data_IF_623669761338
#
_entry.id   IF_623669761338
#
_cell.length_a   1.000
_cell.length_b   1.000
_cell.length_c   1.000
_cell.angle_alpha   90.00
_cell.angle_beta   90.00
_cell.angle_gamma   90.00
#
_symmetry.space_group_name_H-M   'P 1'
#
loop_
_entity.id
_entity.type
_entity.pdbx_description
1 polymer ?
#
# COMPACT_ATOMS: atom_id res chain seq x y z
N UNK A 1 -53.12 22.71 -24.44
CA UNK A 1 -54.37 21.40 -24.55
C UNK A 1 -54.35 20.32 -23.78
N UNK A 2 -54.78 20.47 -23.13
CA UNK A 2 -54.66 18.78 -22.07
C UNK A 2 -53.04 17.95 -22.03
N UNK A 3 -52.58 17.73 -20.85
CA UNK A 3 -52.98 17.12 -19.74
C UNK A 3 -53.34 15.74 -19.23
N UNK A 4 -52.52 15.32 -18.34
CA UNK A 4 -53.76 14.13 -17.44
C UNK A 4 -52.39 13.26 -17.43
N UNK A 5 -52.08 12.63 -16.40
CA UNK A 5 -52.18 11.78 -15.21
C UNK A 5 -52.28 10.34 -15.87
N UNK A 6 -52.12 8.69 -15.14
CA UNK A 6 -51.70 9.12 -13.72
C UNK A 6 -50.89 7.81 -13.75
N UNK A 7 -50.33 7.13 -11.88
CA UNK A 7 -49.40 6.31 -11.74
C UNK A 7 -50.21 5.25 -11.69
N UNK A 8 -49.31 4.09 -11.97
CA UNK A 8 -49.21 2.86 -10.86
C UNK A 8 -48.14 1.85 -11.07
N UNK A 9 -48.21 1.57 -9.58
CA UNK A 9 -46.94 0.52 -9.90
C UNK A 9 -47.59 -0.57 -8.42
N UNK A 10 -47.94 -1.78 -8.63
CA UNK A 10 -48.77 -2.65 -7.61
C UNK A 10 -47.73 -3.42 -7.36
N UNK A 11 -47.50 -4.35 -6.10
CA UNK A 11 -46.90 -5.44 -5.50
C UNK A 11 -47.60 -6.39 -4.91
N UNK A 12 -47.91 -7.46 -5.09
CA UNK A 12 -48.23 -8.70 -4.18
C UNK A 12 -49.31 -9.29 -4.16
N UNK A 13 -50.09 -10.32 -3.96
CA UNK A 13 -49.83 -11.21 -3.07
C UNK A 13 -50.53 -12.79 -3.67
N UNK A 14 -49.81 -13.81 -3.55
CA UNK A 14 -49.56 -14.75 -2.68
C UNK A 14 -50.86 -15.91 -2.44
N UNK A 15 -50.58 -17.40 -2.35
CA UNK A 15 -51.53 -18.61 -2.04
C UNK A 15 -50.32 -19.85 -1.79
N UNK A 16 -50.02 -19.70 -0.65
CA UNK A 16 -50.63 -20.53 0.50
C UNK A 16 -50.59 -22.08 0.24
N UNK A 17 -50.10 -23.01 1.55
CA UNK A 17 -49.48 -23.36 2.42
C UNK A 17 -49.74 -24.51 3.04
N UNK A 18 -48.30 -25.24 3.48
CA UNK A 18 -48.76 -26.27 4.41
C UNK A 18 -48.10 -27.73 4.30
N UNK A 19 -47.24 -28.04 4.53
CA UNK A 19 -47.18 -27.85 5.94
C UNK A 19 -45.57 -29.08 6.74
N UNK A 20 -44.69 -28.49 7.23
CA UNK A 20 -44.69 -28.72 8.75
C UNK A 20 -44.29 -30.24 9.34
N UNK A 21 -43.04 -30.29 10.08
CA UNK A 21 -42.26 -29.80 11.13
C UNK A 21 -41.02 -30.29 11.26
N UNK A 22 -40.01 -29.69 12.16
CA UNK A 22 -39.58 -29.64 13.64
C UNK A 22 -38.38 -29.34 13.52
N UNK A 23 -37.80 -28.30 14.22
CA UNK A 23 -36.79 -27.90 14.99
C UNK A 23 -35.34 -27.39 15.02
N UNK A 24 -34.42 -26.82 15.49
CA UNK A 24 -34.72 -25.59 16.46
C UNK A 24 -33.34 -24.52 16.73
N UNK A 25 -33.78 -23.24 16.74
CA UNK A 25 -32.91 -22.32 17.26
C UNK A 25 -31.51 -22.20 17.31
N UNK A 26 -31.24 -21.09 16.29
CA UNK A 26 -29.92 -20.58 16.85
C UNK A 26 -30.13 -19.29 18.19
N UNK A 27 -29.43 -18.81 18.65
CA UNK A 27 -28.31 -17.86 18.31
C UNK A 27 -26.90 -17.50 18.99
N UNK A 28 -26.10 -15.95 18.06
CA UNK A 28 -24.70 -15.96 18.51
C UNK A 28 -24.85 -14.14 19.10
N UNK A 29 -23.80 -13.51 19.52
CA UNK A 29 -23.70 -12.25 19.46
C UNK A 29 -24.32 -11.74 20.46
N UNK A 30 -23.22 -11.09 21.65
CA UNK A 30 -23.67 -9.89 22.88
C UNK A 30 -22.69 -8.88 22.47
N UNK A 31 -23.45 -7.68 22.02
CA UNK A 31 -22.47 -6.24 22.53
C UNK A 31 -23.14 -5.60 23.53
N UNK A 32 -21.67 -4.63 24.06
CA UNK A 32 -21.79 -4.28 25.44
C UNK A 32 -22.65 -3.12 25.45
N UNK A 33 -23.07 -2.98 26.80
CA UNK A 33 -24.41 -1.57 27.12
C UNK A 33 -23.51 -1.28 28.61
N UNK A 34 -23.09 -0.41 28.90
CA UNK A 34 -23.32 0.09 30.09
C UNK A 34 -24.38 0.80 31.32
N UNK A 35 -24.31 0.77 32.36
CA UNK A 35 -25.69 1.31 33.08
C UNK A 35 -24.99 1.28 34.76
N UNK A 36 -24.94 2.41 35.23
CA UNK A 36 -24.91 2.63 36.64
C UNK A 36 -25.91 2.59 37.89
N UNK A 37 -24.94 1.98 38.70
CA UNK A 37 -25.41 1.94 39.99
C UNK A 37 -26.42 1.56 41.38
N UNK A 38 -25.72 1.49 42.59
CA UNK A 38 -27.12 0.85 43.95
C UNK A 38 -26.90 -0.63 44.24
N UNK A 39 -26.55 -0.46 45.44
CA UNK A 39 -27.02 -1.96 46.15
C UNK A 39 -26.59 -3.27 46.54
N UNK A 40 -26.32 -2.87 48.34
CA UNK A 40 -26.58 -4.84 48.84
C UNK A 40 -25.74 -5.44 48.38
N UNK A 41 -24.16 -5.16 48.99
CA UNK A 41 -23.18 -6.87 50.15
C UNK A 41 -24.46 -8.05 50.28
N UNK A 42 -23.88 -9.43 49.38
CA UNK A 42 -24.36 -10.44 49.95
C UNK A 42 -23.29 -11.55 49.72
N UNK A 43 -22.86 -12.23 50.52
CA UNK A 43 -21.95 -13.37 50.67
C UNK A 43 -21.41 -14.66 49.35
N UNK A 44 -19.69 -15.04 49.13
CA UNK A 44 -19.53 -16.35 48.95
C UNK A 44 -20.41 -17.19 47.95
N UNK A 45 -19.31 -17.30 46.60
CA UNK A 45 -18.51 -18.77 46.99
C UNK A 45 -17.71 -18.74 45.89
N UNK A 46 -16.36 -19.51 46.06
CA UNK A 46 -15.56 -19.64 45.40
C UNK A 46 -15.54 -21.36 44.56
N UNK A 47 -15.48 -21.07 43.14
CA UNK A 47 -14.47 -22.11 42.45
C UNK A 47 -13.76 -22.35 41.78
N UNK A 48 -13.13 -23.54 42.10
CA UNK A 48 -11.58 -23.18 41.23
C UNK A 48 -11.81 -24.69 40.47
N UNK A 49 -11.65 -24.50 38.85
CA UNK A 49 -11.78 -25.34 37.84
C UNK A 49 -9.95 -25.80 37.44
N UNK A 50 -9.42 -26.83 37.73
CA UNK A 50 -8.29 -27.52 37.53
C UNK A 50 -8.09 -27.93 36.31
N UNK A 51 -7.07 -27.86 35.63
CA UNK A 51 -6.96 -28.33 33.79
C UNK A 51 -6.01 -29.76 34.17
N UNK A 52 -6.21 -30.83 33.37
CA UNK A 52 -5.78 -32.13 33.35
C UNK A 52 -4.33 -32.78 33.55
N UNK A 53 -4.43 -34.10 33.87
CA UNK A 53 -3.38 -35.27 33.86
C UNK A 53 -3.61 -36.26 33.37
N UNK A 54 -2.89 -36.69 32.24
CA UNK A 54 -3.34 -38.22 31.93
C UNK A 54 -2.93 -38.17 30.17
N UNK A 55 -1.96 -38.26 29.58
CA UNK A 55 -0.82 -39.44 29.66
C UNK A 55 -1.38 -40.45 28.72
N UNK A 56 -0.66 -40.90 27.65
CA UNK A 56 -0.66 -42.32 27.25
C UNK A 56 -0.31 -42.05 25.68
N UNK A 57 0.88 -41.76 25.24
CA UNK A 57 0.99 -42.61 24.20
C UNK A 57 1.27 -43.75 23.84
N UNK A 58 1.03 -44.54 22.33
CA UNK A 58 1.65 -46.12 21.69
C UNK A 58 2.54 -45.91 20.79
N UNK A 59 3.60 -46.20 21.03
CA UNK A 59 4.60 -46.27 20.00
C UNK A 59 4.19 -47.92 18.55
N UNK A 60 5.18 -47.46 17.46
CA UNK A 60 4.73 -49.31 16.61
C UNK A 60 5.90 -49.42 16.76
N UNK A 61 5.75 -51.35 17.01
CA UNK A 61 6.63 -51.75 15.57
C UNK A 61 6.16 -52.77 15.22
N UNK A 62 7.18 -53.39 14.50
CA UNK A 62 7.10 -54.72 12.98
C UNK A 62 7.19 -56.02 13.63
N UNK A 63 7.00 -57.09 13.00
CA UNK A 63 7.31 -58.49 12.21
C UNK A 63 8.04 -58.97 13.43
N UNK A 64 8.20 -60.40 14.03
CA UNK A 64 7.16 -61.43 13.18
C UNK A 64 8.24 -62.87 12.96
N UNK A 65 7.55 -63.67 13.01
CA UNK A 65 8.17 -65.21 12.67
C UNK A 65 7.89 -66.37 13.46
N UNK A 66 7.56 -67.42 12.65
CA UNK A 66 7.27 -68.83 12.92
C UNK A 66 6.59 -69.99 13.74
N UNK A 67 5.82 -70.65 12.88
CA UNK A 67 5.79 -71.68 12.75
C UNK A 67 4.82 -72.68 14.14
N UNK A 68 4.01 -73.63 14.44
CA UNK A 68 4.19 -74.98 14.15
C UNK A 68 2.68 -75.27 14.03
N UNK A 69 2.02 -77.05 13.12
CA UNK A 69 1.20 -77.65 13.25
C UNK A 69 0.40 -77.89 14.13
N UNK A 70 -0.61 -78.75 14.82
CA UNK A 70 -1.43 -79.71 13.95
C UNK A 70 -3.32 -79.97 14.05
N UNK A 71 -3.69 -80.75 13.25
CA UNK A 71 -5.62 -80.91 13.64
C UNK A 71 -5.20 -82.42 13.18
N UNK A 72 -5.88 -83.65 13.43
CA UNK A 72 -7.20 -83.88 12.53
C UNK A 72 -8.64 -84.72 13.84
N UNK A 73 -9.41 -85.03 13.91
CA UNK A 73 -10.94 -85.09 12.32
C UNK A 73 -11.53 -86.21 12.59
N UNK A 74 -12.57 -86.21 12.08
CA UNK A 74 -13.45 -87.57 11.74
C UNK A 74 -15.44 -87.24 12.18
N UNK A 75 -15.31 -88.37 11.25
CA UNK A 75 -17.43 -88.87 11.61
C UNK A 75 -17.83 -87.36 11.10
N UNK A 76 -19.33 -87.66 11.12
CA UNK A 76 -19.95 -88.89 10.11
C UNK A 76 -21.08 -88.63 8.98
N UNK A 77 -21.14 -89.61 8.17
CA UNK A 77 -21.77 -89.87 6.74
C UNK A 77 -23.11 -90.48 6.77
N UNK A 78 -24.10 -90.34 7.27
CA UNK A 78 -25.23 -91.20 7.19
C UNK A 78 -26.65 -90.97 7.24
N UNK A 79 -27.18 -89.45 6.54
CA UNK A 79 -28.77 -88.77 6.50
C UNK A 79 -29.72 -88.99 5.13
N UNK A 80 -28.95 -88.99 4.03
CA UNK A 80 -28.83 -88.66 2.51
C UNK A 80 -29.84 -89.61 1.81
N UNK A 81 -30.85 -90.50 2.24
CA UNK A 81 -31.21 -91.26 1.61
C UNK A 81 -32.83 -91.48 1.81
N UNK A 82 -33.51 -89.88 2.06
CA UNK A 82 -35.19 -89.47 2.40
C UNK A 82 -35.34 -88.87 1.63
N UNK A 83 -34.46 -87.69 1.09
CA UNK A 83 -34.34 -86.27 1.14
C UNK A 83 -34.72 -86.38 -0.61
N UNK A 84 -34.25 -87.12 -1.49
CA UNK A 84 -34.20 -87.08 -2.70
C UNK A 84 -35.56 -87.07 -3.65
N UNK A 85 -36.98 -87.11 -3.32
CA UNK A 85 -37.83 -87.17 -4.12
C UNK A 85 -38.44 -85.60 -3.38
N UNK A 86 -38.52 -84.80 -2.49
CA UNK A 86 -39.25 -84.00 -2.47
C UNK A 86 -38.17 -83.07 -3.34
N UNK A 87 -36.68 -82.98 -3.56
CA UNK A 87 -36.13 -82.22 -4.16
C UNK A 87 -36.46 -82.21 -5.55
N UNK A 88 -36.74 -83.25 -6.11
CA UNK A 88 -36.80 -83.52 -7.66
C UNK A 88 -37.74 -82.57 -7.95
N UNK A 89 -39.46 -82.51 -6.97
CA UNK A 89 -40.33 -81.42 -7.35
C UNK A 89 -40.02 -80.36 -7.51
N UNK A 90 -39.20 -79.57 -6.57
CA UNK A 90 -38.79 -78.27 -6.23
C UNK A 90 -38.04 -77.78 -7.39
N UNK A 91 -36.79 -78.59 -8.09
CA UNK A 91 -35.98 -78.51 -8.69
C UNK A 91 -36.57 -77.86 -10.24
N UNK A 92 -37.83 -78.55 -10.53
CA UNK A 92 -38.44 -78.32 -11.72
C UNK A 92 -39.20 -76.60 -11.47
N UNK A 93 -40.08 -76.31 -10.36
CA UNK A 93 -40.12 -75.00 -10.21
C UNK A 93 -39.19 -73.97 -10.52
N UNK A 94 -38.78 -74.30 -9.57
CA UNK A 94 -37.13 -73.42 -9.70
C UNK A 94 -36.44 -73.10 -10.67
N UNK A 95 -35.85 -74.23 -11.65
CA UNK A 95 -35.55 -74.26 -12.95
C UNK A 95 -36.27 -73.29 -13.57
N UNK A 96 -37.30 -73.30 -13.65
CA UNK A 96 -38.39 -72.56 -14.74
C UNK A 96 -38.18 -71.15 -14.43
N UNK A 97 -38.18 -70.67 -13.15
CA UNK A 97 -38.32 -69.36 -12.46
C UNK A 97 -36.66 -69.32 -12.98
N UNK A 98 -35.50 -69.47 -13.30
CA UNK A 98 -33.79 -69.03 -13.57
C UNK A 98 -34.50 -69.25 -14.68
N UNK A 99 -34.61 -70.12 -15.72
CA UNK A 99 -34.70 -69.54 -17.29
C UNK A 99 -35.28 -68.70 -17.70
N UNK A 100 -37.22 -68.23 -16.66
CA UNK A 100 -37.28 -67.25 -16.83
C UNK A 100 -36.52 -65.84 -16.78
N UNK A 101 -35.74 -65.40 -15.54
CA UNK A 101 -35.14 -64.40 -14.91
C UNK A 101 -34.43 -65.09 -15.77
N UNK A 102 -33.39 -65.95 -16.46
CA UNK A 102 -32.31 -65.49 -17.21
C UNK A 102 -32.81 -64.77 -18.96
N UNK A 103 -34.02 -65.25 -19.72
CA UNK A 103 -34.06 -64.77 -20.90
C UNK A 103 -34.60 -63.55 -20.40
N UNK A 104 -35.62 -62.57 -19.21
CA UNK A 104 -35.48 -61.58 -18.96
C UNK A 104 -34.38 -60.48 -18.78
N UNK A 105 -33.19 -61.43 -17.91
CA UNK A 105 -31.83 -60.55 -17.74
C UNK A 105 -31.26 -60.34 -19.46
N UNK A 106 -31.52 -61.37 -19.72
CA UNK A 106 -31.02 -61.23 -21.13
C UNK A 106 -31.50 -60.35 -22.55
N UNK A 107 -32.79 -60.72 -22.33
CA UNK A 107 -33.42 -59.73 -23.24
C UNK A 107 -33.51 -58.21 -22.77
N UNK A 108 -33.19 -58.20 -21.54
CA UNK A 108 -33.36 -56.52 -20.82
C UNK A 108 -31.82 -56.17 -21.10
N UNK A 109 -30.52 -57.13 -21.12
CA UNK A 109 -29.09 -56.75 -21.62
C UNK A 109 -29.07 -56.43 -23.05
N UNK A 110 -30.15 -57.21 -23.81
CA UNK A 110 -30.05 -56.91 -25.20
C UNK A 110 -30.46 -55.89 -25.51
N UNK A 111 -31.42 -55.10 -24.73
CA UNK A 111 -32.30 -53.95 -24.73
C UNK A 111 -31.77 -53.00 -24.29
N UNK A 112 -31.13 -52.90 -23.38
CA UNK A 112 -29.70 -52.13 -23.10
C UNK A 112 -28.51 -51.96 -23.98
N UNK A 113 -28.08 -53.09 -24.66
CA UNK A 113 -27.06 -52.46 -25.46
C UNK A 113 -27.40 -52.29 -26.89
N UNK A 114 -29.16 -52.38 -26.87
CA UNK A 114 -29.57 -51.70 -28.54
C UNK A 114 -29.69 -49.93 -27.95
N UNK A 115 -29.90 -50.28 -26.63
CA UNK A 115 -29.94 -48.36 -26.43
C UNK A 115 -29.02 -47.68 -26.54
N UNK A 116 -27.92 -48.44 -26.30
CA UNK A 116 -26.41 -48.14 -26.45
C UNK A 116 -26.21 -47.98 -27.98
N UNK A 117 -26.41 -48.69 -28.69
CA UNK A 117 -26.60 -48.53 -30.18
C UNK A 117 -27.24 -47.26 -30.95
N UNK A 118 -27.84 -46.25 -30.14
CA UNK A 118 -28.28 -45.48 -30.58
C UNK A 118 -27.01 -44.47 -31.08
N UNK A 119 -26.90 -44.15 -32.57
CA UNK A 119 -25.98 -42.50 -32.66
C UNK A 119 -26.06 -41.83 -32.01
N UNK A 120 -25.93 -41.06 -31.09
CA UNK A 120 -26.08 -39.74 -30.80
C UNK A 120 -24.95 -38.72 -31.84
N UNK A 121 -25.92 -37.98 -32.53
CA UNK A 121 -25.37 -37.31 -33.28
C UNK A 121 -24.55 -35.51 -32.89
N UNK A 122 -23.51 -36.24 -31.60
CA UNK A 122 -22.56 -35.33 -31.43
C UNK A 122 -21.83 -34.49 -31.84
N UNK A 123 -21.62 -35.04 -33.11
CA UNK A 123 -21.25 -34.46 -34.32
C UNK A 123 -21.45 -33.03 -34.52
N UNK A 124 -22.73 -32.72 -34.88
CA UNK A 124 -23.36 -31.91 -35.28
C UNK A 124 -23.08 -30.68 -34.13
N UNK A 125 -23.26 -30.87 -32.76
CA UNK A 125 -22.77 -30.04 -31.89
C UNK A 125 -22.07 -30.00 -31.35
N UNK A 126 -20.81 -30.64 -31.43
CA UNK A 126 -19.09 -30.50 -31.86
C UNK A 126 -18.75 -29.84 -32.14
N UNK A 127 -19.20 -29.84 -33.80
CA UNK A 127 -19.19 -29.11 -35.31
C UNK A 127 -19.68 -27.81 -34.28
N UNK A 128 -20.50 -27.54 -34.09
CA UNK A 128 -21.24 -25.97 -33.82
C UNK A 128 -20.38 -25.58 -33.16
N UNK A 129 -20.01 -25.90 -32.06
CA UNK A 129 -19.21 -25.63 -30.94
C UNK A 129 -17.78 -25.33 -31.52
N UNK A 130 -17.33 -26.24 -32.08
CA UNK A 130 -15.39 -26.06 -33.09
C UNK A 130 -15.96 -24.29 -33.83
N UNK A 131 -16.75 -24.12 -34.94
CA UNK A 131 -17.02 -23.04 -35.76
C UNK A 131 -17.55 -21.83 -34.58
N UNK A 132 -18.34 -22.30 -33.89
CA UNK A 132 -18.58 -20.90 -32.92
C UNK A 132 -17.09 -20.65 -31.89
N UNK A 133 -16.48 -21.67 -31.61
CA UNK A 133 -14.84 -20.85 -30.92
C UNK A 133 -14.00 -20.70 -31.91
N UNK A 134 -13.85 -21.12 -33.66
CA UNK A 134 -12.97 -21.00 -34.95
C UNK A 134 -13.79 -19.15 -35.08
N UNK A 135 -15.08 -19.05 -34.80
CA UNK A 135 -15.74 -17.64 -35.19
C UNK A 135 -15.21 -16.69 -34.04
N UNK A 136 -14.85 -17.27 -32.44
CA UNK A 136 -14.57 -16.31 -31.12
C UNK A 136 -13.18 -15.75 -31.41
N UNK A 137 -12.14 -16.72 -32.38
CA UNK A 137 -10.68 -16.80 -32.41
C UNK A 137 -10.48 -15.71 -33.38
N UNK A 138 -11.77 -15.79 -34.89
CA UNK A 138 -11.55 -14.78 -35.86
C UNK A 138 -11.73 -13.52 -35.20
N UNK A 139 -12.62 -13.29 -34.31
CA UNK A 139 -13.42 -12.19 -33.47
C UNK A 139 -12.33 -11.60 -32.78
N UNK A 140 -11.63 -12.35 -32.17
CA UNK A 140 -10.58 -11.76 -30.87
C UNK A 140 -9.20 -11.57 -31.90
N UNK A 141 -8.61 -12.65 -32.45
CA UNK A 141 -7.66 -12.02 -33.62
C UNK A 141 -8.35 -10.36 -34.34
N UNK A 142 -9.74 -10.09 -34.46
CA UNK A 142 -10.13 -8.79 -35.49
C UNK A 142 -9.70 -7.94 -34.33
N UNK A 143 -10.26 -8.17 -33.21
CA UNK A 143 -10.54 -6.84 -32.19
C UNK A 143 -8.99 -6.72 -31.73
N UNK A 144 -8.17 -7.64 -31.36
CA UNK A 144 -6.32 -7.65 -31.29
C UNK A 144 -6.16 -6.73 -32.51
N UNK A 145 -6.34 -6.79 -33.39
CA UNK A 145 -6.07 -6.39 -34.57
C UNK A 145 -5.99 -4.63 -34.94
N UNK A 146 -7.67 -5.04 -34.42
CA UNK A 146 -8.58 -3.55 -34.27
C UNK A 146 -7.78 -2.50 -33.18
N UNK A 147 -7.70 -3.23 -31.68
CA UNK A 147 -6.62 -2.48 -30.78
C UNK A 147 -5.22 -2.50 -31.17
N UNK A 148 -4.67 -3.19 -31.57
CA UNK A 148 -2.99 -2.81 -32.29
C UNK A 148 -3.67 -1.55 -33.51
N UNK A 149 -4.58 -1.53 -33.98
CA UNK A 149 -4.65 -0.64 -35.35
C UNK A 149 -4.97 1.15 -34.51
N UNK A 150 -5.83 0.86 -33.34
CA UNK A 150 -6.36 1.86 -32.79
C UNK A 150 -5.01 2.05 -31.80
N UNK A 151 -4.12 1.81 -31.12
CA UNK A 151 -3.03 1.80 -30.59
C UNK A 151 -1.86 2.71 -31.80
N UNK A 152 -1.91 1.88 -32.75
CA UNK A 152 -1.02 2.14 -34.18
C UNK A 152 -1.11 3.82 -34.58
N UNK A 153 -2.60 4.31 -34.41
CA UNK A 153 -3.30 5.38 -34.34
C UNK A 153 -2.86 6.30 -33.38
N UNK A 154 -3.13 6.08 -32.31
CA UNK A 154 -2.64 7.02 -30.55
C UNK A 154 -1.28 6.88 -30.51
N UNK A 155 -0.39 6.40 -31.89
CA UNK A 155 0.87 6.62 -31.97
C UNK A 155 0.54 8.29 -32.43
N UNK A 156 0.07 9.24 -31.77
CA UNK A 156 0.58 10.27 -30.93
C UNK A 156 1.72 10.56 -31.94
N UNK A 157 2.21 11.27 -32.46
CA UNK A 157 4.19 11.31 -32.99
C UNK A 157 4.59 11.22 -31.84
N UNK A 158 5.91 10.72 -31.61
CA UNK A 158 6.50 11.06 -30.00
C UNK A 158 6.80 12.60 -30.61
N UNK A 159 6.30 13.25 -29.94
CA UNK A 159 7.44 14.78 -29.37
C UNK A 159 7.90 14.32 -28.52
N UNK A 160 9.14 14.02 -29.06
CA UNK A 160 10.31 12.90 -28.65
C UNK A 160 10.27 13.26 -27.16
N UNK A 161 10.27 12.63 -26.51
CA UNK A 161 9.85 12.88 -24.77
C UNK A 161 11.10 13.74 -24.52
N UNK A 162 10.60 14.99 -24.26
CA UNK A 162 11.28 16.00 -23.72
C UNK A 162 11.86 15.78 -22.34
N UNK A 163 13.31 15.95 -22.60
CA UNK A 163 13.69 14.95 -21.00
C UNK A 163 12.84 15.67 -19.97
N UNK A 164 12.65 15.06 -19.05
CA UNK A 164 12.01 15.16 -18.41
C UNK A 164 12.33 16.31 -17.27
N UNK A 165 12.30 17.25 -17.15
CA UNK A 165 13.58 17.97 -16.52
C UNK A 165 13.93 17.49 -14.95
N UNK A 166 15.32 17.49 -14.23
CA UNK A 166 15.84 17.08 -13.39
C UNK A 166 15.14 17.67 -12.30
N UNK A 167 14.82 17.30 -11.20
CA UNK A 167 14.24 17.73 -9.65
C UNK A 167 15.46 17.35 -9.09
N UNK A 168 16.40 18.49 -8.36
CA UNK A 168 17.25 18.61 -7.20
C UNK A 168 16.92 18.56 -6.24
N UNK A 169 16.38 18.07 -5.48
CA UNK A 169 15.96 17.92 -3.94
C UNK A 169 16.90 17.84 -2.91
N UNK A 170 16.84 19.47 -2.45
CA UNK A 170 17.98 19.57 -1.25
C UNK A 170 17.84 19.55 0.35
N UNK A 171 18.14 18.34 0.84
CA UNK A 171 17.56 18.06 2.79
C UNK A 171 18.16 17.65 3.41
N UNK A 172 18.60 19.18 4.14
CA UNK A 172 19.51 19.14 5.28
C UNK A 172 19.28 17.98 6.29
N UNK A 173 19.64 17.10 6.92
CA UNK A 173 19.50 16.32 7.80
C UNK A 173 20.81 16.21 9.01
N UNK A 174 20.34 16.00 9.84
CA UNK A 174 20.75 15.98 11.21
C UNK A 174 20.68 14.63 12.33
N UNK A 175 21.73 14.34 12.77
CA UNK A 175 21.48 13.18 14.08
C UNK A 175 20.62 13.36 15.27
N UNK A 176 19.19 12.97 15.35
CA UNK A 176 18.74 12.82 16.32
C UNK A 176 17.38 11.52 16.61
N UNK A 177 16.93 10.83 17.48
CA UNK A 177 16.24 10.13 17.62
C UNK A 177 15.22 9.42 16.50
N UNK A 178 14.63 10.53 15.98
CA UNK A 178 13.49 10.61 14.64
C UNK A 178 14.45 10.32 13.11
N UNK A 179 15.54 10.45 12.92
CA UNK A 179 16.37 11.00 11.84
C UNK A 179 15.60 9.84 10.90
N UNK A 180 16.20 8.82 11.29
CA UNK A 180 15.35 7.69 10.21
C UNK A 180 14.18 7.62 9.53
N UNK A 181 13.21 7.70 10.59
CA UNK A 181 12.15 7.44 10.20
C UNK A 181 11.78 8.98 9.29
N UNK A 182 12.21 9.90 9.84
CA UNK A 182 11.89 11.04 8.80
C UNK A 182 12.38 10.54 7.20
N UNK A 183 13.78 10.78 7.27
CA UNK A 183 14.22 10.06 5.77
C UNK A 183 13.43 8.50 5.48
N UNK A 184 13.23 7.83 6.13
CA UNK A 184 12.57 7.06 5.34
C UNK A 184 10.92 7.45 4.89
N UNK A 185 10.23 7.92 5.10
CA UNK A 185 9.05 8.70 4.77
C UNK A 185 9.20 9.66 3.93
N UNK A 186 10.34 10.12 3.82
CA UNK A 186 10.37 11.20 2.95
C UNK A 186 11.16 10.59 1.71
N UNK A 187 12.12 9.66 1.76
CA UNK A 187 12.65 8.72 0.57
C UNK A 187 11.80 7.60 0.31
N UNK A 188 10.46 7.33 0.61
CA UNK A 188 9.37 6.55 0.00
C UNK A 188 8.50 7.70 -0.70
N UNK A 189 8.20 8.65 -0.74
CA UNK A 189 7.62 9.77 -1.07
C UNK A 189 8.04 10.01 -2.54
N UNK A 190 9.55 10.24 -1.97
CA UNK A 190 10.33 11.16 -3.77
C UNK A 190 10.74 10.05 -4.95
N UNK A 191 10.60 8.52 -3.97
CA UNK A 191 10.28 7.28 -4.97
C UNK A 191 9.69 7.45 -6.16
N UNK A 192 8.41 7.66 -6.31
CA UNK A 192 7.31 7.84 -6.71
C UNK A 192 7.24 8.88 -7.78
N UNK A 193 8.32 10.07 -7.60
CA UNK A 193 9.08 11.58 -8.55
C UNK A 193 9.91 10.89 -10.20
N UNK A 194 9.59 11.34 -10.85
CA UNK A 194 9.92 10.85 -12.15
C UNK A 194 11.05 11.75 -12.54
N UNK A 195 12.22 11.84 -12.91
CA UNK A 195 13.71 12.48 -13.08
C UNK A 195 13.85 12.98 -12.14
N UNK A 196 13.92 12.65 -10.86
CA UNK A 196 14.63 13.21 -9.42
C UNK A 196 15.78 12.77 -9.18
N UNK A 197 16.37 14.22 -8.53
CA UNK A 197 18.11 13.34 -7.54
C UNK A 197 17.73 14.00 -6.22
N UNK A 198 18.00 13.23 -5.49
CA UNK A 198 18.11 13.34 -3.73
C UNK A 198 19.56 13.78 -2.58
N UNK A 199 19.60 15.20 -2.91
CA UNK A 199 20.94 15.83 -2.36
C UNK A 199 21.00 16.00 -1.22
N UNK A 200 21.18 15.22 -0.05
CA UNK A 200 20.96 14.99 1.02
C UNK A 200 22.11 15.35 1.85
N UNK A 201 21.99 16.38 2.73
CA UNK A 201 23.51 16.70 3.51
C UNK A 201 23.09 16.75 4.53
N UNK A 202 24.31 16.03 5.62
CA UNK A 202 24.02 16.12 6.70
C UNK A 202 25.33 17.18 7.86
N UNK A 203 24.35 17.62 8.45
CA UNK A 203 25.05 18.23 9.93
C UNK A 203 25.85 17.35 10.81
N UNK A 204 27.64 17.44 9.99
CA UNK A 204 27.81 16.09 10.84
C UNK A 204 29.47 16.20 10.18
N UNK A 205 30.45 16.16 10.96
CA UNK A 205 31.49 15.95 10.55
C UNK A 205 32.35 14.64 9.72
N UNK A 206 30.93 13.75 9.78
CA UNK A 206 31.65 13.33 8.64
C UNK A 206 30.10 12.04 8.00
N UNK A 207 30.34 11.47 6.94
CA UNK A 207 28.79 10.75 6.34
C UNK A 207 28.73 9.88 7.75
N UNK A 208 27.65 9.82 8.18
CA UNK A 208 27.13 8.32 9.06
C UNK A 208 26.99 7.50 8.38
N UNK A 209 26.72 6.05 9.00
CA UNK A 209 26.78 4.83 8.33
C UNK A 209 24.91 4.58 8.02
N UNK A 210 24.37 5.58 8.96
CA UNK A 210 23.12 5.01 8.96
C UNK A 210 22.72 6.04 7.65
N UNK A 211 22.73 7.13 7.31
CA UNK A 211 21.97 8.25 6.45
C UNK A 211 22.86 7.30 5.11
N UNK A 212 24.10 6.71 4.78
CA UNK A 212 24.53 6.34 3.82
C UNK A 212 24.09 4.63 3.01
N UNK A 213 23.53 4.45 4.17
CA UNK A 213 22.62 2.27 4.23
C UNK A 213 21.31 2.84 3.67
N UNK A 214 20.62 3.67 4.61
CA UNK A 214 19.63 4.29 3.71
C UNK A 214 19.41 4.72 2.54
N UNK A 215 20.66 6.09 1.58
CA UNK A 215 20.80 6.34 0.52
C UNK A 215 20.65 4.98 -0.41
N UNK A 216 21.56 4.06 0.02
CA UNK A 216 21.84 3.20 -0.49
C UNK A 216 20.71 1.97 -1.16
N UNK A 217 19.72 2.15 0.34
CA UNK A 217 18.26 1.27 -0.03
C UNK A 217 17.63 1.95 -0.38
N UNK A 218 17.43 2.89 -0.80
CA UNK A 218 16.30 3.90 -1.27
C UNK A 218 15.92 3.54 -2.97
N UNK A 219 17.10 2.94 -3.22
CA UNK A 219 17.18 2.79 -5.11
C UNK A 219 16.87 4.64 -5.68
N UNK A 220 16.61 5.56 -4.84
CA UNK A 220 16.99 6.99 -5.80
C UNK A 220 18.41 7.09 -6.36
N UNK A 221 18.35 8.18 -7.44
CA UNK A 221 19.33 8.50 -7.74
C UNK A 221 19.63 9.77 -6.44
N UNK A 222 21.26 9.57 -6.01
CA UNK A 222 21.31 10.89 -4.90
C UNK A 222 22.89 11.16 -4.51
N UNK A 223 22.88 12.36 -4.04
CA UNK A 223 24.33 12.50 -3.89
C UNK A 223 24.57 12.84 -2.11
N UNK A 224 25.22 11.83 -1.69
CA UNK A 224 25.56 11.94 -0.05
C UNK A 224 26.80 13.18 0.41
N UNK A 225 26.51 13.86 1.07
CA UNK A 225 27.43 15.38 1.11
C UNK A 225 27.39 15.36 2.88
N UNK A 226 28.17 15.65 3.28
CA UNK A 226 28.00 16.46 4.89
C UNK A 226 28.77 17.79 5.10
N UNK A 227 28.64 18.76 6.35
CA UNK A 227 29.04 19.72 6.42
C UNK A 227 28.79 19.67 7.80
N UNK A 228 29.37 19.88 9.06
CA UNK A 228 29.04 20.55 10.50
C UNK A 228 28.72 22.23 10.42
N UNK A 229 27.36 22.03 11.30
CA UNK A 229 27.35 23.49 11.63
C UNK A 229 28.19 23.87 12.61
N UNK A 230 29.13 25.53 12.72
CA UNK A 230 29.79 25.53 13.54
C UNK A 230 29.25 25.78 15.08
N UNK A 231 30.09 25.46 15.73
CA UNK A 231 29.34 25.08 17.53
C UNK A 231 28.73 26.46 17.98
N UNK A 232 29.23 28.19 17.53
CA UNK A 232 28.49 29.15 17.69
C UNK A 232 27.34 29.27 17.33
N UNK A 233 26.49 28.66 16.32
CA UNK A 233 25.78 28.25 15.34
C UNK A 233 24.85 27.55 15.78
N UNK A 234 24.89 26.37 15.92
CA UNK A 234 24.67 25.01 16.50
C UNK A 234 23.59 25.42 17.61
N UNK A 235 22.54 24.71 18.26
CA UNK A 235 21.70 24.46 19.10
C UNK A 235 22.08 23.93 20.15
N UNK A 236 21.72 24.41 21.54
CA UNK A 236 21.83 23.51 22.58
C UNK A 236 20.45 23.08 22.42
N UNK A 237 20.79 21.82 23.41
CA UNK A 237 18.87 20.93 23.43
C UNK A 237 17.79 22.03 24.32
N UNK A 238 18.41 22.43 24.96
CA UNK A 238 17.66 23.82 25.50
C UNK A 238 16.92 25.02 24.93
N UNK A 239 17.69 24.93 23.63
CA UNK A 239 17.43 26.34 22.96
C UNK A 239 16.05 26.08 22.37
N UNK A 240 14.60 27.21 22.64
CA UNK A 240 14.03 26.81 21.97
C UNK A 240 13.53 27.03 20.23
N UNK A 241 12.92 25.75 19.79
CA UNK A 241 13.08 25.56 18.12
C UNK A 241 13.02 26.34 17.24
N UNK A 242 12.69 27.77 17.82
CA UNK A 242 12.78 28.92 16.37
C UNK A 242 14.05 29.80 16.59
N UNK A 243 14.64 29.72 17.84
CA UNK A 243 16.02 30.51 18.51
C UNK A 243 17.12 30.49 17.46
N UNK A 244 17.81 29.52 16.41
CA UNK A 244 18.80 29.34 15.16
C UNK A 244 18.45 28.99 13.97
N UNK A 245 18.78 29.46 12.95
CA UNK A 245 18.49 28.83 11.72
C UNK A 245 18.75 27.65 11.87
N UNK A 246 18.93 26.61 10.81
CA UNK A 246 18.91 24.94 10.63
C UNK A 246 18.87 24.70 9.25
N UNK A 247 20.25 23.91 8.72
CA UNK A 247 20.41 23.50 7.67
C UNK A 247 20.90 24.90 6.73
N UNK A 248 21.36 26.14 7.25
CA UNK A 248 21.95 26.88 6.07
C UNK A 248 23.14 26.17 5.38
N UNK A 249 24.28 25.94 6.28
CA UNK A 249 25.38 25.79 5.71
C UNK A 249 25.58 24.51 4.81
N UNK A 250 24.12 23.35 5.16
CA UNK A 250 24.35 22.27 4.82
C UNK A 250 23.61 22.54 3.15
N UNK A 251 22.53 23.39 2.92
CA UNK A 251 21.73 24.45 2.10
C UNK A 251 22.67 24.94 1.14
N UNK A 252 23.63 25.80 1.51
CA UNK A 252 24.81 26.24 0.94
C UNK A 252 26.12 25.68 0.54
N UNK A 253 26.11 24.22 1.47
CA UNK A 253 27.21 23.32 0.19
C UNK A 253 26.40 22.17 -0.97
N UNK A 254 24.95 22.29 -0.67
CA UNK A 254 24.45 21.69 -1.41
C UNK A 254 24.40 22.59 -3.28
N UNK A 255 24.15 24.47 -2.82
CA UNK A 255 24.36 25.11 -4.03
C UNK A 255 25.52 24.91 -4.55
N UNK A 256 26.45 25.23 -3.56
CA UNK A 256 28.08 24.85 -4.05
C UNK A 256 28.07 23.94 -5.22
N UNK A 257 28.11 22.37 -4.62
CA UNK A 257 27.48 21.11 -5.26
C UNK A 257 27.02 21.14 -6.10
N UNK A 258 25.81 22.39 -6.72
CA UNK A 258 25.36 22.07 -7.78
C UNK A 258 26.58 22.89 -8.81
N UNK A 259 26.76 24.04 -8.61
CA UNK A 259 27.91 25.13 -9.40
C UNK A 259 28.80 24.26 -9.36
N UNK A 260 29.58 23.71 -9.26
CA UNK A 260 30.98 22.36 -9.51
C UNK A 260 30.28 21.46 -10.20
N UNK A 261 29.13 21.03 -10.03
CA UNK A 261 28.88 19.48 -11.13
C UNK A 261 27.47 19.60 -11.82
N UNK A 262 27.33 20.91 -12.49
CA UNK A 262 26.36 21.06 -13.23
C UNK A 262 26.75 22.64 -14.01
N UNK A 263 26.44 22.18 -15.11
CA UNK A 263 26.34 23.55 -16.61
C UNK A 263 25.02 24.04 -16.55
N UNK A 264 25.43 25.53 -17.37
CA UNK A 264 24.21 26.20 -17.66
C UNK A 264 23.46 25.70 -18.73
N UNK A 265 23.95 24.73 -19.63
CA UNK A 265 22.82 24.03 -20.43
C UNK A 265 22.03 23.32 -19.62
N UNK A 266 22.45 22.65 -18.39
CA UNK A 266 22.09 21.55 -17.55
C UNK A 266 20.05 22.16 -17.26
N UNK A 267 19.25 21.26 -17.84
CA UNK A 267 17.93 21.46 -17.55
C UNK A 267 17.58 20.79 -16.22
N UNK A 268 16.93 21.63 -15.30
CA UNK A 268 16.72 21.11 -14.52
C UNK A 268 16.07 22.34 -12.84
N UNK A 269 15.03 21.78 -11.92
CA UNK A 269 14.64 22.61 -10.90
C UNK A 269 15.54 22.30 -9.60
N UNK A 270 15.65 23.48 -8.39
CA UNK A 270 16.29 22.86 -7.96
C UNK A 270 15.12 23.24 -6.25
N UNK A 271 14.91 22.04 -5.48
CA UNK A 271 13.68 22.12 -4.92
C UNK A 271 14.24 21.98 -2.93
N UNK A 272 13.99 22.89 -2.39
CA UNK A 272 14.60 22.70 -0.44
C UNK A 272 13.41 22.27 -0.10
N UNK A 273 13.80 21.20 0.77
CA UNK A 273 13.33 20.28 1.71
C UNK A 273 13.34 19.54 2.65
N UNK A 274 13.20 19.75 3.48
CA UNK A 274 13.74 19.50 4.89
C UNK A 274 12.97 18.48 5.64
N UNK A 275 13.53 17.37 6.29
CA UNK A 275 13.03 16.21 6.39
C UNK A 275 11.93 15.86 7.12
N UNK A 276 11.94 16.77 8.08
CA UNK A 276 10.53 16.94 8.97
C UNK A 276 9.04 17.43 8.10
N UNK A 277 8.70 17.79 7.22
CA UNK A 277 7.76 18.12 6.15
C UNK A 277 7.05 17.51 4.97
N UNK A 278 5.95 17.33 5.16
CA UNK A 278 4.92 16.60 4.59
C UNK A 278 4.75 17.07 2.90
N UNK A 279 5.29 16.27 1.98
CA UNK A 279 5.17 16.65 0.12
C UNK A 279 4.12 15.57 -0.53
N UNK A 280 2.98 16.66 -1.07
CA UNK A 280 1.90 15.50 -2.10
C UNK A 280 2.75 15.19 -3.59
N UNK A 281 2.75 14.15 -4.41
CA UNK A 281 3.42 14.08 -5.55
C UNK A 281 2.83 15.11 -6.27
N UNK A 282 1.91 15.61 -6.14
CA UNK A 282 1.34 16.95 -7.19
C UNK A 282 2.08 17.94 -7.29
N UNK A 283 3.39 18.13 -6.11
CA UNK A 283 3.68 19.19 -5.74
C UNK A 283 4.95 19.18 -6.53
N UNK A 284 5.62 18.20 -6.87
CA UNK A 284 6.62 17.97 -7.76
C UNK A 284 6.41 18.17 -9.49
N UNK A 285 5.32 17.96 -9.97
CA UNK A 285 4.88 18.47 -11.38
C UNK A 285 4.48 19.88 -10.98
N UNK A 286 4.08 20.78 -10.34
CA UNK A 286 4.05 21.98 -10.25
C UNK A 286 5.50 22.63 -10.33
N UNK A 287 6.38 21.95 -9.77
CA UNK A 287 7.60 22.27 -9.68
C UNK A 287 8.58 22.04 -10.95
N UNK A 288 8.34 21.24 -11.72
CA UNK A 288 8.89 20.85 -13.25
C UNK A 288 8.64 22.32 -14.36
N UNK A 289 7.91 22.57 -13.97
CA UNK A 289 7.57 23.77 -15.03
C UNK A 289 8.27 25.16 -14.93
N UNK A 290 8.64 25.19 -13.48
CA UNK A 290 9.74 26.41 -12.94
C UNK A 290 10.49 26.91 -13.88
N UNK A 291 10.74 27.93 -14.46
CA UNK A 291 11.29 29.06 -15.44
C UNK A 291 12.52 30.05 -14.39
N UNK A 292 12.11 30.64 -13.22
CA UNK A 292 12.71 31.39 -12.49
C UNK A 292 13.30 31.11 -11.30
N UNK A 293 11.57 31.32 -10.36
CA UNK A 293 11.41 31.01 -9.20
C UNK A 293 9.95 30.99 -9.45
N UNK A 294 9.15 29.91 -8.74
CA UNK A 294 7.83 29.57 -8.61
C UNK A 294 7.86 29.36 -6.98
N UNK A 295 6.08 29.73 -6.76
CA UNK A 295 5.98 30.05 -5.52
C UNK A 295 4.35 29.28 -5.00
N UNK A 296 4.08 28.69 -3.99
CA UNK A 296 2.50 28.16 -3.81
C UNK A 296 2.15 28.37 -2.55
N UNK A 297 1.03 27.80 -1.91
CA UNK A 297 0.81 28.05 -0.42
C UNK A 297 1.62 26.66 0.61
N UNK A 298 1.61 27.00 1.48
CA UNK A 298 2.21 26.60 3.03
C UNK A 298 1.68 26.06 3.97
N UNK A 299 0.80 24.96 4.23
CA UNK A 299 0.31 24.59 5.14
C UNK A 299 0.42 24.44 6.44
N UNK A 300 0.58 25.20 7.47
CA UNK A 300 0.72 24.61 9.11
C UNK A 300 1.60 25.71 9.69
N UNK A 301 2.12 26.91 8.51
CA UNK A 301 3.49 27.94 8.89
C UNK A 301 2.49 28.93 9.26
N UNK A 302 3.88 29.75 9.56
CA UNK A 302 4.15 31.26 10.29
C UNK A 302 2.75 31.26 11.72
N UNK A 303 2.08 30.06 11.95
CA UNK A 303 1.32 30.45 12.76
C UNK A 303 -0.07 30.30 12.57
N UNK A 304 -0.33 30.26 10.62
CA UNK A 304 -1.72 29.98 10.47
C UNK A 304 -2.12 28.66 9.62
N UNK A 305 -3.21 28.81 9.09
CA UNK A 305 -3.74 27.56 8.87
C UNK A 305 -2.61 26.82 7.66
N UNK A 306 -2.64 28.44 6.99
CA UNK A 306 -0.94 28.41 5.61
C UNK A 306 -0.84 29.58 5.39
N UNK A 307 0.10 29.82 4.87
CA UNK A 307 1.10 31.36 3.91
C UNK A 307 0.59 31.00 2.85
N UNK A 308 -0.02 31.96 1.87
CA UNK A 308 -0.13 31.59 0.39
C UNK A 308 0.60 33.08 0.10
N UNK A 309 1.04 33.40 -1.23
CA UNK A 309 1.07 34.12 -2.20
C UNK A 309 -0.31 34.49 -2.78
N UNK A 310 -0.47 35.94 -2.77
CA UNK A 310 -1.62 36.30 -3.60
C UNK A 310 -1.54 36.90 -4.38
N UNK A 311 -2.70 36.58 -5.29
CA UNK A 311 -2.41 36.40 -7.15
C UNK A 311 -3.28 36.83 -7.94
N UNK A 312 -3.19 38.10 -8.64
CA UNK A 312 -4.06 38.72 -9.56
C UNK A 312 -3.46 38.64 -10.91
N UNK A 313 -4.66 38.59 -12.17
CA UNK A 313 -4.27 37.97 -13.11
C UNK A 313 -2.81 37.35 -13.85
N UNK A 314 -2.96 36.16 -12.87
CA UNK A 314 -1.74 35.29 -12.97
C UNK A 314 -0.49 35.75 -12.28
N UNK A 315 -0.67 36.80 -11.54
CA UNK A 315 0.94 37.66 -11.12
C UNK A 315 0.88 37.24 -9.54
N UNK A 316 1.82 37.55 -9.07
CA UNK A 316 1.50 37.69 -7.11
C UNK A 316 2.28 38.91 -7.20
N UNK A 317 1.08 39.65 -5.99
CA UNK A 317 0.59 41.22 -6.34
C UNK A 317 1.11 41.32 -4.12
N UNK A 318 1.04 40.46 -4.03
CA UNK A 318 1.69 39.85 -2.35
C UNK A 318 1.71 38.63 -1.62
N UNK A 319 1.11 38.70 -0.29
CA UNK A 319 1.54 37.73 0.53
C UNK A 319 -0.13 37.92 1.76
N UNK A 320 -0.56 36.41 1.84
CA UNK A 320 -1.36 36.08 3.06
C UNK A 320 -0.25 35.48 4.21
N UNK A 321 0.07 36.34 5.05
CA UNK A 321 1.33 36.11 5.85
C UNK A 321 0.96 37.21 7.15
N UNK A 322 1.19 36.52 8.47
CA UNK A 322 0.93 36.98 9.84
C UNK A 322 2.06 37.85 10.50
N UNK A 323 3.25 36.85 10.75
CA UNK A 323 4.53 36.71 10.94
C UNK A 323 5.52 37.46 10.01
N UNK A 324 5.98 38.48 10.60
CA UNK A 324 6.85 39.61 10.12
C UNK A 324 6.59 39.59 8.57
N UNK A 325 4.85 40.59 8.17
CA UNK A 325 4.87 40.80 6.92
C UNK A 325 5.26 41.29 5.78
N UNK A 326 6.21 42.53 6.28
CA UNK A 326 7.16 43.04 5.65
C UNK A 326 8.49 42.60 5.33
N UNK A 327 8.53 41.52 5.53
CA UNK A 327 9.81 40.40 4.47
C UNK A 327 9.86 40.70 2.67
N UNK A 328 10.66 40.93 2.40
CA UNK A 328 10.91 40.80 0.73
C UNK A 328 10.35 39.85 0.03
N UNK A 329 10.26 38.77 1.04
CA UNK A 329 9.69 37.25 0.42
C UNK A 329 9.03 36.50 1.67
N UNK A 330 7.99 36.95 2.30
CA UNK A 330 7.59 36.34 3.21
C UNK A 330 6.63 34.79 3.16
N UNK A 331 7.40 34.08 2.75
CA UNK A 331 7.25 32.56 2.05
C UNK A 331 8.33 31.80 3.40
N UNK A 332 7.27 30.24 3.22
CA UNK A 332 8.58 28.90 3.98
C UNK A 332 9.76 28.47 3.33
N UNK A 333 10.42 27.77 3.49
CA UNK A 333 11.28 27.05 2.61
C UNK A 333 10.76 26.29 1.60
N UNK A 334 9.89 25.59 2.17
CA UNK A 334 9.14 24.63 1.36
C UNK A 334 7.96 25.02 0.35
N UNK A 335 7.64 26.65 0.23
CA UNK A 335 6.80 27.43 -0.57
C UNK A 335 7.62 28.25 -1.80
N UNK A 336 8.53 27.46 -2.29
CA UNK A 336 9.00 28.03 -3.33
C UNK A 336 10.24 26.94 -4.11
N UNK A 337 10.39 26.97 -5.52
CA UNK A 337 11.81 26.32 -6.11
C UNK A 337 12.01 27.79 -7.10
N UNK A 338 13.17 26.84 -7.41
CA UNK A 338 14.38 27.92 -8.37
C UNK A 338 14.71 27.35 -9.46
N UNK A 339 14.68 27.66 -10.81
CA UNK A 339 15.20 26.82 -12.24
C UNK A 339 16.43 26.98 -11.92
N UNK A 340 17.77 25.94 -12.24
CA UNK A 340 18.60 25.58 -11.87
C UNK A 340 19.78 26.44 -12.83
N UNK A 341 19.52 26.50 -13.93
CA UNK A 341 20.56 27.78 -14.51
C UNK A 341 20.47 29.52 -13.85
N UNK A 342 19.39 29.71 -13.35
CA UNK A 342 19.23 31.04 -12.75
C UNK A 342 19.74 30.66 -11.17
N UNK A 343 20.29 29.56 -10.60
CA UNK A 343 21.36 29.70 -9.45
C UNK A 343 22.93 29.57 -9.52
N UNK A 344 22.99 28.80 -11.16
CA UNK A 344 24.31 28.73 -10.98
C UNK A 344 24.79 30.04 -12.38
N UNK A 345 23.85 30.63 -12.95
CA UNK A 345 24.16 31.97 -13.54
C UNK A 345 24.39 33.14 -12.00
N UNK A 346 23.67 33.28 -11.12
CA UNK A 346 23.62 34.07 -9.79
C UNK A 346 24.84 32.91 -8.88
N UNK A 347 26.16 32.91 -9.14
CA UNK A 347 26.85 32.16 -8.54
C UNK A 347 27.02 32.49 -7.29
N UNK A 348 26.97 34.14 -6.58
CA UNK A 348 27.34 34.56 -5.62
C UNK A 348 25.64 34.09 -4.41
N UNK A 349 24.44 33.82 -4.93
CA UNK A 349 23.07 33.35 -4.64
C UNK A 349 23.58 32.84 -3.82
N UNK A 350 23.16 32.67 -1.77
CA UNK A 350 23.52 32.19 -1.27
C UNK A 350 22.21 32.01 -0.06
N UNK A 351 22.30 31.47 0.86
CA UNK A 351 21.07 31.83 2.22
C UNK A 351 22.31 32.53 3.20
N UNK A 352 22.40 33.43 3.98
CA UNK A 352 23.27 34.36 4.53
C UNK A 352 22.76 33.44 5.50
N UNK A 353 23.88 32.97 6.84
CA UNK A 353 23.93 32.43 8.22
C UNK A 353 23.55 33.78 9.21
N UNK A 354 24.04 34.51 8.63
CA UNK A 354 23.91 36.03 9.83
C UNK A 354 21.93 36.61 9.01
N UNK A 355 21.46 35.55 8.84
CA UNK A 355 19.95 36.62 7.97
C UNK A 355 19.31 36.35 9.64
N UNK A 356 18.48 37.60 9.68
CA UNK A 356 17.36 38.11 10.62
C UNK A 356 16.22 36.75 10.63
N UNK A 357 15.95 36.11 11.70
CA UNK A 357 14.87 35.30 11.91
C UNK A 357 13.71 35.30 11.20
N UNK A 358 13.40 34.34 10.36
CA UNK A 358 12.56 35.00 9.13
C UNK A 358 12.68 35.35 7.87
N UNK A 359 14.36 35.72 7.71
CA UNK A 359 14.81 36.32 6.22
C UNK A 359 15.73 35.38 5.86
N UNK A 360 15.96 34.28 6.22
CA UNK A 360 16.78 33.53 5.23
C UNK A 360 16.35 33.01 4.15
N UNK A 361 14.56 32.75 3.83
CA UNK A 361 14.31 32.69 2.28
C UNK A 361 14.35 34.12 1.28
N UNK A 362 14.16 34.94 1.98
CA UNK A 362 14.61 36.64 1.77
C UNK A 362 16.28 36.85 1.32
N UNK A 363 17.01 36.02 1.82
CA UNK A 363 18.20 36.23 1.62
C UNK A 363 18.76 35.93 0.50
N UNK A 364 17.96 34.48 -0.05
CA UNK A 364 18.79 34.09 -1.07
C UNK A 364 17.66 34.40 -2.38
N UNK A 365 16.45 34.60 -2.03
CA UNK A 365 15.79 35.27 -3.23
C UNK A 365 15.61 36.68 -3.49
N UNK A 366 16.08 37.27 -2.70
CA UNK A 366 16.14 38.85 -3.42
C UNK A 366 17.93 38.67 -4.02
N UNK A 367 18.67 37.70 -4.66
CA UNK A 367 19.35 37.60 -5.02
C UNK A 367 19.05 36.83 -6.69
N UNK A 368 18.13 36.63 -7.09
CA UNK A 368 17.51 35.86 -8.05
C UNK A 368 16.61 36.51 -8.88
N UNK A 369 15.63 37.25 -8.29
CA UNK A 369 14.59 37.64 -8.67
C UNK A 369 13.94 38.90 -7.90
N UNK A 370 12.85 39.75 -8.43
CA UNK A 370 11.82 40.10 -8.00
C UNK A 370 10.24 39.86 -7.56
N UNK A 371 9.44 40.38 -7.54
CA UNK A 371 8.36 40.05 -6.77
C UNK A 371 7.13 39.62 -8.33
N UNK A 372 7.30 40.61 -8.93
CA UNK A 372 6.60 40.53 -10.22
C UNK A 372 7.30 38.93 -11.44
N UNK A 373 8.51 38.54 -10.89
CA UNK A 373 9.21 37.44 -11.64
C UNK A 373 8.50 36.20 -11.10
N UNK A 374 8.26 36.54 -9.59
CA UNK A 374 7.62 34.99 -9.53
C UNK A 374 6.42 34.45 -10.12
N UNK A 375 6.45 33.25 -10.11
CA UNK A 375 5.14 32.14 -10.91
C UNK A 375 4.96 31.64 -9.57
N UNK A 376 3.67 32.27 -9.27
CA UNK A 376 1.82 31.83 -9.31
C UNK A 376 2.27 30.16 -9.89
N UNK A 377 2.03 29.34 -8.54
CA UNK A 377 1.80 27.66 -8.81
C UNK A 377 0.17 27.28 -8.16
N UNK A 378 0.27 26.01 -8.20
CA UNK A 378 -0.89 25.14 -7.25
C UNK A 378 -2.36 25.66 -7.61
N UNK A 379 -2.58 25.77 -9.01
CA UNK A 379 -3.76 26.42 -9.01
C UNK A 379 -3.79 28.09 -8.77
N UNK A 380 -2.98 28.98 -9.13
CA UNK A 380 -3.17 30.20 -8.87
C UNK A 380 -3.02 30.34 -7.45
N UNK A 381 -2.05 29.70 -6.35
CA UNK A 381 -2.02 29.72 -4.85
C UNK A 381 -3.28 29.60 -4.24
N UNK A 382 -4.34 28.33 -5.17
CA UNK A 382 -5.19 28.28 -3.95
C UNK A 382 -5.21 26.97 -4.12
N UNK A 383 -4.83 25.90 -3.88
CA UNK A 383 -4.10 24.66 -2.94
C UNK A 383 -2.90 24.87 -2.42
N UNK A 384 -3.43 24.01 -1.18
CA UNK A 384 -2.29 23.57 -0.37
C UNK A 384 -1.21 21.88 -0.94
N UNK A 385 -0.47 22.01 -1.33
CA UNK A 385 0.36 20.92 -1.73
C UNK A 385 1.66 20.40 -0.86
N UNK A 386 1.52 21.26 -0.03
CA UNK A 386 3.15 20.77 1.07
C UNK A 386 2.58 22.07 2.43
N UNK A 387 3.00 20.73 3.24
CA UNK A 387 2.53 21.05 5.04
C UNK A 387 3.92 21.07 5.87
N UNK A 388 4.25 22.44 6.14
CA UNK A 388 5.72 22.35 7.41
C UNK A 388 5.40 21.56 9.08
N UNK A 389 4.58 20.11 8.49
CA UNK A 389 4.79 19.66 9.83
C UNK A 389 5.65 19.46 10.66
N UNK A 390 5.92 18.69 11.79
CA UNK A 390 6.92 18.79 12.85
C UNK A 390 7.01 17.85 13.84
N UNK A 391 7.59 16.62 13.87
CA UNK A 391 7.51 15.47 14.72
C UNK A 391 7.69 15.71 16.53
N UNK A 392 7.27 15.14 17.18
CA UNK A 392 7.35 15.54 18.41
C UNK A 392 8.80 14.89 19.19
N UNK A 393 9.56 15.36 19.71
CA UNK A 393 10.64 14.40 20.68
C UNK A 393 10.20 13.12 21.39
N UNK A 394 10.36 12.04 20.83
CA UNK A 394 9.93 10.90 21.56
C UNK A 394 10.37 11.43 23.17
N UNK A 395 10.12 10.69 23.95
CA UNK A 395 9.64 10.21 25.54
C UNK A 395 10.61 9.29 25.95
N UNK A 396 11.80 9.55 25.94
CA UNK A 396 12.47 8.71 26.79
C UNK A 396 13.11 8.42 27.94
N UNK A 397 12.01 8.88 28.95
CA UNK A 397 12.01 8.61 30.46
C UNK A 397 12.14 7.47 30.88
N UNK A 398 11.77 6.21 30.00
CA UNK A 398 12.10 4.94 30.72
C UNK A 398 13.58 4.15 30.11
N UNK A 399 13.82 4.61 29.21
CA UNK A 399 15.18 4.51 28.20
C UNK A 399 16.39 4.94 29.12
N UNK A 400 16.14 6.15 29.76
CA UNK A 400 17.00 6.87 30.69
C UNK A 400 16.90 6.09 32.15
N UNK A 401 16.10 5.30 32.70
CA UNK A 401 15.43 4.64 33.45
C UNK A 401 16.11 3.51 33.73
N UNK A 402 16.49 2.66 32.75
CA UNK A 402 16.78 1.28 32.05
C UNK A 402 18.13 0.68 32.15
N UNK A 403 18.58 2.04 31.25
CA UNK A 403 20.10 2.68 31.40
C UNK A 403 21.02 2.99 32.28
N UNK A 404 20.27 3.24 33.87
CA UNK A 404 21.16 3.35 34.71
C UNK A 404 20.70 2.21 35.44
N UNK A 405 20.43 1.38 34.86
CA UNK A 405 19.87 -0.11 35.45
C UNK A 405 21.23 -1.11 34.85
N UNK A 406 21.64 -1.07 33.74
CA UNK A 406 22.47 -1.30 32.84
C UNK A 406 21.56 -2.83 31.89
N UNK A 407 20.32 -2.06 31.76
CA UNK A 407 19.19 -2.67 31.02
C UNK A 407 18.70 -1.78 29.44
N UNK A 408 19.76 -0.84 29.63
CA UNK A 408 18.72 -0.13 28.67
C UNK A 408 19.11 -1.27 26.99
N UNK A 409 18.49 -0.23 26.35
CA UNK A 409 18.43 -1.07 24.66
C UNK A 409 19.69 -1.08 24.14
N UNK A 410 19.44 -2.29 23.07
CA UNK A 410 21.01 -2.85 22.76
C UNK A 410 21.63 -1.32 21.64
N UNK A 411 22.74 -0.65 21.74
CA UNK A 411 22.88 0.46 20.70
C UNK A 411 23.14 0.11 19.52
N UNK A 412 23.49 -1.25 19.40
CA UNK A 412 23.68 -2.12 17.99
C UNK A 412 22.50 -2.05 17.19
N UNK A 413 21.36 -2.15 17.74
CA UNK A 413 20.12 -1.73 16.84
C UNK A 413 19.44 -0.78 16.50
N UNK A 414 19.96 -0.04 15.43
CA UNK A 414 19.75 0.81 14.44
C UNK A 414 18.24 1.06 14.60
N UNK A 415 17.66 2.33 14.94
CA UNK A 415 16.43 3.14 15.08
C UNK A 415 16.18 4.42 14.29
#
# INVERSE_FOLDING_TARGET
MQMQWINNIPVYFTVITGEIFKRRLKPEAGAWGTLERDGQQTRDRKWRVSWDAGRGEAEARREGALRRRVAPAGLSFRLERQEQRWWATMKVKLKNVFVIYFLVSVTGLMYALLQLGQPCDCTQHLKSASDLIRAKEKKLSQLQNELKRLQGQEKVPELGEQALPMIYVVTPTYARLVQKAELVRLSQTLMHVKNLHWIVVEDSPLKTQLVSELLAQSHLRFTHLHVETPKEHKRKETDPNWLKPRGVEQRNLALQWLRENRQLSDQGMVYFADDDNTYSLQLFDEIRSTKRVSVWPVGLVGGLRFERPLVENGKVVGFYTAWKPNRPFPVDMAGFAVALQLLLANREARFDLLAERGYLESSLLQSLVSLEELEPKANNCTKVLVWHTRTEKPKMKQEELLQKQGLGSDPNIEV
#
